data_IF_421966963028
#
_entry.id   IF_421966963028
#
_cell.length_a   1.000
_cell.length_b   1.000
_cell.length_c   1.000
_cell.angle_alpha   90.00
_cell.angle_beta   90.00
_cell.angle_gamma   90.00
#
_symmetry.space_group_name_H-M   'P 1'
#
loop_
_entity.id
_entity.type
_entity.pdbx_description
1 polymer ?
#
# COMPACT_ATOMS: atom_id res chain seq x y z
N UNK A 1 18.76 -18.73 -23.33
CA UNK A 1 17.96 -20.46 -23.67
C UNK A 1 17.51 -19.99 -24.86
N UNK A 2 18.00 -20.79 -25.86
CA UNK A 2 17.49 -21.11 -27.32
C UNK A 2 16.35 -22.72 -27.06
N UNK A 3 14.99 -22.38 -27.59
CA UNK A 3 14.01 -23.41 -27.82
C UNK A 3 13.85 -23.84 -28.82
N UNK A 4 14.71 -23.54 -30.02
CA UNK A 4 13.97 -23.83 -31.51
C UNK A 4 13.95 -25.11 -31.83
N UNK A 5 14.99 -26.34 -31.20
CA UNK A 5 15.09 -27.74 -31.24
C UNK A 5 13.36 -27.87 -30.82
N UNK A 6 13.48 -27.90 -29.35
CA UNK A 6 12.19 -28.41 -28.75
C UNK A 6 11.08 -28.06 -29.26
N UNK A 7 10.39 -26.11 -30.31
CA UNK A 7 9.47 -25.94 -31.18
C UNK A 7 9.52 -27.15 -32.22
N UNK A 8 10.45 -27.93 -32.60
CA UNK A 8 10.59 -28.63 -33.76
C UNK A 8 10.25 -29.96 -33.34
N UNK A 9 10.54 -30.72 -32.43
CA UNK A 9 10.35 -31.60 -31.71
C UNK A 9 8.55 -31.65 -31.53
N UNK A 10 8.07 -30.86 -30.72
CA UNK A 10 6.94 -30.88 -30.34
C UNK A 10 5.80 -30.48 -31.62
N UNK A 11 6.55 -30.24 -32.73
CA UNK A 11 5.82 -29.62 -33.76
C UNK A 11 5.72 -31.13 -34.86
N UNK A 12 6.55 -31.69 -34.26
CA UNK A 12 6.82 -33.26 -35.45
C UNK A 12 5.99 -34.18 -35.07
N UNK A 13 5.74 -34.10 -33.22
CA UNK A 13 4.51 -35.19 -32.58
C UNK A 13 3.16 -34.58 -32.41
N UNK A 14 2.69 -33.26 -32.78
CA UNK A 14 1.28 -33.05 -32.63
C UNK A 14 1.12 -32.52 -33.77
N UNK A 15 1.83 -32.30 -34.92
CA UNK A 15 1.80 -32.20 -36.19
C UNK A 15 0.70 -30.64 -36.54
N UNK A 16 0.99 -29.19 -35.33
CA UNK A 16 0.09 -28.31 -35.23
C UNK A 16 1.49 -27.18 -35.32
N UNK A 17 1.07 -26.37 -35.63
CA UNK A 17 1.91 -24.68 -35.39
C UNK A 17 1.89 -24.90 -34.09
N UNK A 18 3.07 -24.62 -33.27
CA UNK A 18 3.32 -24.20 -31.88
C UNK A 18 3.93 -23.09 -31.98
N UNK A 19 3.35 -22.37 -30.96
CA UNK A 19 3.76 -21.27 -30.30
C UNK A 19 4.46 -20.99 -29.45
N UNK A 20 5.63 -20.42 -28.87
CA UNK A 20 6.17 -20.45 -27.62
C UNK A 20 6.04 -18.82 -27.07
N UNK A 21 4.96 -18.71 -25.72
CA UNK A 21 5.51 -17.15 -25.14
C UNK A 21 6.21 -17.51 -24.26
N UNK A 22 6.56 -16.02 -24.08
CA UNK A 22 7.67 -16.14 -22.65
C UNK A 22 6.37 -15.77 -21.91
N UNK A 23 6.05 -15.92 -20.44
CA UNK A 23 5.32 -15.66 -19.64
C UNK A 23 5.74 -15.05 -18.15
N UNK A 24 5.44 -13.54 -17.87
CA UNK A 24 6.55 -13.05 -16.58
C UNK A 24 5.71 -13.59 -15.36
N UNK A 25 6.59 -13.90 -14.31
CA UNK A 25 5.86 -14.37 -13.14
C UNK A 25 4.75 -14.11 -12.88
N UNK A 26 4.49 -13.07 -12.85
CA UNK A 26 3.38 -12.03 -12.50
C UNK A 26 1.86 -12.91 -13.21
N UNK A 27 2.59 -12.94 -14.93
CA UNK A 27 1.08 -13.33 -15.84
C UNK A 27 0.75 -14.81 -15.35
N UNK A 28 1.61 -15.45 -14.98
CA UNK A 28 1.88 -16.73 -14.31
C UNK A 28 0.68 -16.94 -13.21
N UNK A 29 1.22 -16.68 -12.34
CA UNK A 29 0.27 -16.43 -10.72
C UNK A 29 -0.98 -15.72 -11.42
N UNK A 30 -1.59 -14.51 -12.02
CA UNK A 30 -2.62 -14.47 -12.73
C UNK A 30 -3.50 -15.43 -13.47
N UNK A 31 -2.89 -15.77 -14.23
CA UNK A 31 -3.33 -17.32 -15.40
C UNK A 31 -4.01 -18.32 -13.71
N UNK A 32 -2.62 -18.76 -13.54
CA UNK A 32 -3.05 -19.94 -12.10
C UNK A 32 -4.12 -19.35 -11.29
N UNK A 33 -4.28 -18.19 -10.91
CA UNK A 33 -4.90 -17.57 -9.82
C UNK A 33 -4.40 -17.94 -8.31
N UNK A 34 -5.28 -17.52 -7.73
CA UNK A 34 -5.06 -17.82 -5.93
C UNK A 34 -4.99 -17.15 -4.85
N UNK A 35 -4.63 -16.93 -3.91
CA UNK A 35 -5.37 -16.38 -2.83
C UNK A 35 -4.08 -15.35 -2.36
N UNK A 36 -3.80 -14.33 -2.12
CA UNK A 36 -3.63 -13.11 -1.86
C UNK A 36 -3.02 -13.39 -0.12
N UNK A 37 -2.20 -12.87 0.18
CA UNK A 37 -1.39 -12.53 1.73
C UNK A 37 -3.18 -11.93 2.80
N UNK A 38 -3.74 -11.22 1.61
CA UNK A 38 -4.98 -10.94 2.36
C UNK A 38 -6.22 -12.04 2.58
N UNK A 39 -6.17 -12.95 2.39
CA UNK A 39 -7.24 -14.15 2.04
C UNK A 39 -7.67 -13.67 0.73
N UNK A 40 -7.92 -12.70 0.15
CA UNK A 40 -8.68 -12.36 -1.56
C UNK A 40 -8.21 -13.25 -2.81
N UNK A 41 -8.91 -13.26 -3.69
CA UNK A 41 -8.44 -13.80 -5.05
C UNK A 41 -7.08 -12.60 -5.25
N UNK A 42 -6.67 -13.24 -5.98
CA UNK A 42 -5.28 -11.90 -6.32
C UNK A 42 -5.90 -11.19 -7.18
N UNK A 43 -5.27 -9.58 -7.14
CA UNK A 43 -5.90 -8.33 -7.37
C UNK A 43 -6.06 -8.51 -9.26
N UNK A 44 -4.87 -9.10 -9.58
CA UNK A 44 -4.18 -9.37 -10.93
C UNK A 44 -5.09 -10.15 -11.63
N UNK A 45 -5.54 -11.04 -10.83
CA UNK A 45 -7.20 -11.89 -11.84
C UNK A 45 -7.91 -11.76 -11.64
N UNK A 46 -8.55 -10.65 -10.96
CA UNK A 46 -9.49 -10.00 -10.63
C UNK A 46 -9.67 -8.36 -11.51
N UNK A 47 -9.37 -7.22 -11.15
CA UNK A 47 -9.42 -6.12 -12.02
C UNK A 47 -8.35 -5.30 -12.36
N UNK A 48 -7.31 -5.44 -11.98
CA UNK A 48 -6.21 -5.25 -11.91
C UNK A 48 -5.16 -5.52 -13.01
N UNK A 49 -5.48 -5.33 -14.61
CA UNK A 49 -4.63 -6.25 -15.15
C UNK A 49 -4.09 -5.29 -15.88
N UNK A 50 -3.79 -4.28 -15.70
CA UNK A 50 -2.68 -3.22 -16.11
C UNK A 50 -1.95 -3.10 -14.76
N UNK A 51 -0.21 -3.24 -15.30
CA UNK A 51 0.64 -3.13 -14.44
C UNK A 51 1.58 -1.65 -14.64
N UNK A 52 1.18 -0.89 -12.87
CA UNK A 52 2.34 0.06 -13.23
C UNK A 52 3.23 0.09 -12.35
N UNK A 53 4.21 0.46 -12.63
CA UNK A 53 5.91 -0.26 -11.47
C UNK A 53 5.34 0.20 -10.28
N UNK A 54 5.47 -0.56 -8.90
CA UNK A 54 5.67 -0.15 -7.75
C UNK A 54 6.89 0.23 -6.99
N UNK A 55 6.40 1.27 -6.27
CA UNK A 55 8.07 1.49 -4.92
C UNK A 55 7.73 1.32 -3.97
N UNK A 56 9.28 1.18 -2.95
CA UNK A 56 9.11 0.84 -1.90
C UNK A 56 8.55 2.12 -1.00
N UNK A 57 8.77 3.49 -2.00
CA UNK A 57 7.76 4.27 -0.96
C UNK A 57 5.97 4.27 -0.78
N UNK A 58 5.71 3.82 -1.95
CA UNK A 58 3.97 3.49 -1.57
C UNK A 58 4.27 2.70 -0.41
N UNK A 59 4.89 1.71 -0.27
CA UNK A 59 4.17 0.88 1.14
C UNK A 59 5.08 1.53 2.40
N UNK A 60 5.77 1.99 2.33
CA UNK A 60 6.03 4.05 3.52
C UNK A 60 4.89 4.68 4.03
N UNK A 61 4.35 5.04 2.99
CA UNK A 61 3.23 6.06 2.27
C UNK A 61 1.92 5.56 3.62
N UNK A 62 1.77 3.97 3.11
CA UNK A 62 0.67 3.08 3.30
C UNK A 62 0.87 2.81 4.97
N UNK A 63 1.74 3.25 5.44
CA UNK A 63 2.31 2.49 7.06
C UNK A 63 2.67 0.95 7.30
N UNK A 64 2.77 0.59 6.04
CA UNK A 64 3.22 -1.13 5.71
C UNK A 64 4.62 -1.07 6.29
N UNK A 65 5.37 -2.37 7.25
CA UNK A 65 6.56 -2.87 7.36
C UNK A 65 7.18 -2.86 6.05
N UNK A 66 8.66 -2.69 5.74
CA UNK A 66 9.13 -2.79 4.77
C UNK A 66 10.09 -4.03 5.00
N UNK A 67 9.54 -5.07 5.47
CA UNK A 67 9.88 -6.62 5.25
C UNK A 67 9.33 -6.97 4.22
N UNK A 68 10.40 -7.31 3.13
CA UNK A 68 9.89 -8.33 1.87
C UNK A 68 8.81 -9.22 1.73
N UNK A 69 8.38 -9.94 2.99
CA UNK A 69 7.63 -10.61 2.79
C UNK A 69 5.84 -10.12 3.41
N UNK A 70 5.93 -8.95 3.53
CA UNK A 70 4.60 -8.36 4.15
C UNK A 70 4.09 -7.57 3.02
N UNK A 71 5.36 -7.00 2.06
CA UNK A 71 5.11 -5.96 0.80
C UNK A 71 5.04 -6.86 -0.56
N UNK A 72 5.82 -8.10 -0.58
CA UNK A 72 5.77 -8.62 -1.45
C UNK A 72 4.31 -9.48 -1.89
N UNK A 73 3.73 -9.64 -2.97
CA UNK A 73 2.78 -11.05 -3.38
C UNK A 73 3.34 -11.96 -3.61
N UNK A 74 2.28 -13.11 -3.97
CA UNK A 74 3.13 -14.45 -4.61
C UNK A 74 3.87 -14.77 -5.37
N UNK A 75 3.64 -13.62 -6.50
CA UNK A 75 4.49 -13.55 -7.76
C UNK A 75 5.69 -13.08 -7.36
N UNK A 76 6.48 -13.15 -6.49
CA UNK A 76 7.41 -12.61 -6.10
C UNK A 76 8.10 -11.38 -6.21
N UNK A 77 7.00 -10.33 -6.64
CA UNK A 77 6.72 -8.80 -6.92
C UNK A 77 6.40 -8.09 -5.94
N UNK A 78 6.74 -6.99 -5.80
CA UNK A 78 5.99 -5.78 -4.95
C UNK A 78 4.16 -5.94 -5.35
N UNK A 79 3.21 -5.56 -4.22
CA UNK A 79 1.70 -6.22 -4.21
C UNK A 79 1.41 -4.78 -5.40
N UNK A 80 1.09 -5.03 -6.10
CA UNK A 80 -0.09 -4.39 -6.78
C UNK A 80 -1.06 -3.43 -6.98
N UNK A 81 -1.34 -4.28 -5.30
CA UNK A 81 -2.55 -3.50 -4.68
C UNK A 81 -2.30 -2.19 -3.91
N UNK A 82 -0.79 -2.10 -3.50
CA UNK A 82 -0.08 -0.96 -3.46
C UNK A 82 -0.15 0.39 -4.40
N UNK A 83 -0.45 0.23 -5.05
CA UNK A 83 -0.27 1.32 -6.29
C UNK A 83 -1.89 1.59 -7.20
N UNK A 84 -2.87 0.54 -6.11
CA UNK A 84 -4.21 0.72 -6.61
C UNK A 84 -4.70 1.61 -5.49
N UNK A 85 -4.28 1.85 -3.97
CA UNK A 85 -4.36 2.78 -2.91
C UNK A 85 -3.99 3.64 -2.66
N UNK A 86 -3.06 3.94 -3.24
CA UNK A 86 -2.12 4.48 -2.90
C UNK A 86 -2.59 6.36 -3.39
N UNK A 87 -3.29 6.89 -4.16
CA UNK A 87 -3.84 7.84 -5.08
C UNK A 87 -4.77 8.28 -3.64
N UNK A 88 -5.73 7.28 -3.12
CA UNK A 88 -6.46 7.27 -2.31
C UNK A 88 -5.53 7.80 -0.85
N UNK A 89 -4.69 7.05 -0.82
CA UNK A 89 -4.17 7.65 0.79
C UNK A 89 -3.17 8.68 0.32
N UNK A 90 -2.72 9.42 -0.43
CA UNK A 90 -1.94 10.94 -0.64
C UNK A 90 -3.54 11.62 -0.82
N UNK A 91 -4.87 11.44 -0.88
CA UNK A 91 -5.70 12.32 -0.86
C UNK A 91 -6.01 12.36 0.82
N UNK A 92 -6.37 11.16 1.24
CA UNK A 92 -6.76 10.77 2.60
C UNK A 92 -5.59 11.95 3.62
N UNK A 93 -3.96 11.57 3.33
CA UNK A 93 -2.99 11.98 4.52
C UNK A 93 -3.29 13.96 3.89
N UNK A 94 -3.21 14.24 2.60
CA UNK A 94 -4.13 15.87 2.84
C UNK A 94 -4.61 16.13 3.52
N UNK A 95 -5.86 16.03 3.57
CA UNK A 95 -7.16 16.20 4.25
C UNK A 95 -7.38 16.05 5.26
N UNK A 96 -6.41 14.91 6.27
CA UNK A 96 -6.76 13.95 7.74
C UNK A 96 -5.42 15.21 8.14
N UNK A 97 -6.00 15.38 9.72
CA UNK A 97 -4.80 16.21 10.35
C UNK A 97 -3.49 15.66 11.04
N UNK A 98 -2.72 15.65 10.93
CA UNK A 98 -1.17 14.88 11.21
C UNK A 98 -1.34 14.26 12.95
N UNK A 99 -1.17 13.34 13.26
CA UNK A 99 -0.58 12.93 14.41
C UNK A 99 0.17 13.99 15.29
N UNK A 100 -0.22 14.57 16.64
CA UNK A 100 0.39 15.27 16.74
C UNK A 100 0.10 16.82 16.51
N UNK A 101 -1.27 17.37 15.58
CA UNK A 101 -1.70 18.68 15.31
C UNK A 101 -2.43 18.98 16.40
N UNK A 102 -2.68 20.70 16.53
CA UNK A 102 -3.77 20.83 17.43
C UNK A 102 -4.85 21.56 16.55
N UNK A 103 -6.18 20.83 16.84
CA UNK A 103 -7.87 20.80 16.52
C UNK A 103 -8.22 21.39 17.35
N UNK A 104 -9.40 21.87 16.75
CA UNK A 104 -10.64 22.59 17.20
C UNK A 104 -11.69 21.28 17.06
N UNK A 105 -12.71 20.74 18.11
CA UNK A 105 -13.29 19.91 18.00
C UNK A 105 -14.48 20.25 18.70
N UNK A 106 -15.56 20.09 18.60
CA UNK A 106 -16.72 20.48 18.61
C UNK A 106 -17.31 20.60 20.85
N UNK A 107 -15.61 19.98 21.42
CA UNK A 107 -15.52 19.62 23.02
C UNK A 107 -14.71 20.58 23.12
N UNK A 108 -13.92 21.28 22.19
CA UNK A 108 -12.72 22.22 22.53
C UNK A 108 -11.48 21.65 21.98
N UNK A 109 -10.39 22.35 22.15
CA UNK A 109 -9.25 22.21 21.49
C UNK A 109 -8.35 21.12 21.75
N UNK A 110 -7.75 20.30 21.51
CA UNK A 110 -6.94 19.15 21.59
C UNK A 110 -5.47 18.72 20.95
N UNK A 111 -5.12 17.98 21.16
CA UNK A 111 -4.04 17.51 20.71
C UNK A 111 -4.59 16.00 20.35
N UNK A 112 -4.51 15.90 18.37
CA UNK A 112 -4.60 14.43 18.11
C UNK A 112 -3.11 13.42 18.30
N UNK A 113 -4.06 12.32 19.25
CA UNK A 113 -2.89 11.58 19.71
C UNK A 113 -3.15 10.48 18.76
N UNK A 114 -3.52 10.09 18.37
CA UNK A 114 -3.65 8.96 17.16
C UNK A 114 -4.64 8.98 15.80
N UNK A 115 -4.41 8.85 14.47
CA UNK A 115 -4.78 9.15 13.33
C UNK A 115 -5.18 7.49 12.82
N UNK A 116 -6.52 7.40 12.31
CA UNK A 116 -6.70 6.05 11.31
C UNK A 116 -7.13 6.92 10.14
N UNK A 117 -6.05 6.37 9.65
CA UNK A 117 -6.76 7.24 7.62
C UNK A 117 -7.85 6.83 7.29
N UNK A 118 -8.35 5.24 7.39
CA UNK A 118 -8.84 4.56 6.35
C UNK A 118 -9.97 4.77 6.88
N UNK A 119 -10.08 4.97 8.10
CA UNK A 119 -11.46 5.19 8.71
C UNK A 119 -12.07 6.56 9.05
N UNK A 120 -11.15 6.89 8.96
CA UNK A 120 -11.35 8.33 9.32
C UNK A 120 -11.64 9.12 10.33
N UNK A 121 -11.33 8.21 11.85
CA UNK A 121 -11.43 8.61 12.89
C UNK A 121 -10.27 9.35 13.74
N UNK A 122 -10.16 9.87 14.24
CA UNK A 122 -9.00 10.94 15.12
C UNK A 122 -8.79 10.74 16.47
N UNK A 123 -8.23 10.05 17.16
CA UNK A 123 -8.18 10.32 18.50
C UNK A 123 -8.15 11.32 18.97
N UNK A 124 -8.48 12.44 20.13
CA UNK A 124 -7.78 13.64 20.37
C UNK A 124 -7.58 13.84 22.29
N UNK A 125 -6.62 14.27 22.53
CA UNK A 125 -6.82 14.33 24.09
C UNK A 125 -6.84 16.07 23.67
N UNK A 126 -8.25 15.98 24.75
CA UNK A 126 -8.56 17.47 24.70
C UNK A 126 -7.75 18.35 25.97
N UNK A 127 -7.82 19.66 25.95
CA UNK A 127 -6.98 20.28 26.73
C UNK A 127 -7.26 20.57 28.09
N UNK A 128 -8.67 20.61 28.05
CA UNK A 128 -9.54 20.84 29.29
C UNK A 128 -9.40 19.77 30.07
N UNK A 129 -9.15 18.14 30.11
CA UNK A 129 -8.88 17.63 31.11
C UNK A 129 -7.91 16.25 30.17
N UNK A 130 -6.40 16.68 30.71
CA UNK A 130 -5.18 15.86 30.55
C UNK A 130 -5.11 14.52 30.92
N UNK A 131 -6.03 14.42 31.98
CA UNK A 131 -5.50 12.77 32.34
C UNK A 131 -7.25 11.78 31.98
N UNK A 132 -7.97 12.76 31.10
CA UNK A 132 -8.90 12.07 30.65
C UNK A 132 -8.51 11.43 29.16
N UNK A 133 -9.31 9.74 29.08
CA UNK A 133 -8.86 9.13 27.69
C UNK A 133 -9.38 9.80 26.44
N UNK A 134 -9.02 9.76 25.30
CA UNK A 134 -8.93 10.42 24.33
C UNK A 134 -10.10 10.41 24.08
N UNK A 135 -10.86 11.10 23.39
CA UNK A 135 -12.13 11.09 22.72
C UNK A 135 -11.72 11.07 20.75
N UNK A 136 -13.24 9.90 20.23
CA UNK A 136 -12.44 9.94 19.27
C UNK A 136 -13.93 10.48 18.35
N UNK A 137 -12.84 11.39 17.47
CA UNK A 137 -13.83 12.26 16.83
C UNK A 137 -13.71 11.60 14.98
N UNK A 138 -14.62 12.29 14.25
CA UNK A 138 -14.59 12.05 12.76
C UNK A 138 -13.62 13.16 12.22
N UNK A 139 -12.70 12.87 11.19
CA UNK A 139 -12.11 14.31 10.43
C UNK A 139 -13.06 15.21 9.84
N UNK A 140 -13.61 15.16 9.17
CA UNK A 140 -15.30 16.26 9.08
C UNK A 140 -15.40 17.08 10.33
N UNK A 141 -15.15 16.34 11.13
CA UNK A 141 -16.18 17.41 13.05
C UNK A 141 -14.67 18.54 12.90
N UNK A 142 -13.84 17.92 12.58
CA UNK A 142 -12.59 18.71 13.29
C UNK A 142 -12.00 19.74 12.53
N UNK A 143 -11.39 20.68 12.73
CA UNK A 143 -10.67 21.60 11.92
C UNK A 143 -9.54 21.92 12.42
N UNK A 144 -8.23 21.75 11.36
CA UNK A 144 -7.01 22.37 11.93
C UNK A 144 -6.93 23.32 12.38
N UNK A 145 -6.26 23.58 13.28
CA UNK A 145 -5.56 24.88 13.68
C UNK A 145 -3.94 25.16 13.92
N UNK A 146 -3.28 23.97 14.01
CA UNK A 146 -1.43 23.93 13.40
C UNK A 146 -1.32 22.75 13.05
N UNK A 147 -0.79 22.09 12.00
CA UNK A 147 -0.32 21.30 11.43
C UNK A 147 1.13 20.66 11.65
N UNK A 148 0.98 19.52 12.69
CA UNK A 148 2.50 19.06 13.25
C UNK A 148 3.59 18.60 11.88
N UNK A 149 4.05 19.26 12.09
CA UNK A 149 5.75 18.69 10.87
C UNK A 149 6.00 17.14 11.14
N UNK A 150 5.32 16.37 9.90
CA UNK A 150 6.19 14.88 10.09
C UNK A 150 7.41 15.17 9.98
N UNK A 151 8.17 14.78 11.13
CA UNK A 151 9.55 14.08 11.56
C UNK A 151 9.70 12.92 11.23
N UNK A 152 10.40 13.04 9.56
CA UNK A 152 10.99 11.74 8.98
C UNK A 152 12.34 11.62 9.70
N UNK A 153 11.99 10.22 10.13
CA UNK A 153 13.69 10.08 11.17
C UNK A 153 14.97 9.82 10.20
N UNK A 154 15.87 10.39 10.18
CA UNK A 154 16.97 10.98 9.22
C UNK A 154 17.45 9.39 9.17
N UNK A 155 17.59 8.12 9.87
CA UNK A 155 18.16 7.01 10.03
C UNK A 155 16.88 6.39 9.22
N UNK A 156 15.98 6.21 8.81
CA UNK A 156 14.76 5.53 8.14
C UNK A 156 15.14 6.32 6.89
N UNK A 157 15.42 7.31 6.27
CA UNK A 157 15.75 8.11 5.20
C UNK A 157 17.59 7.35 4.52
N UNK A 158 17.86 7.35 5.39
CA UNK A 158 19.50 6.63 4.73
C UNK A 158 19.27 5.05 4.71
N UNK A 159 18.23 4.14 5.02
CA UNK A 159 17.90 2.79 5.07
C UNK A 159 17.30 2.91 3.20
N UNK A 160 16.60 3.82 2.83
CA UNK A 160 16.07 3.71 1.49
C UNK A 160 16.81 4.25 0.47
N UNK A 161 18.00 4.86 0.50
CA UNK A 161 19.27 4.74 -0.11
C UNK A 161 19.63 3.30 -1.03
N UNK A 162 19.91 2.47 0.23
CA UNK A 162 20.47 1.01 -0.21
C UNK A 162 19.56 0.52 -0.44
N UNK A 163 18.84 0.51 -1.13
CA UNK A 163 17.30 -0.44 -2.03
C UNK A 163 16.74 0.20 -3.37
N UNK A 164 17.11 1.29 -3.72
CA UNK A 164 17.23 1.64 -5.28
C UNK A 164 17.97 0.88 -6.24
#
# INVERSE_FOLDING_TARGET
>A
VDFRELVRDLAGVFRARIELRQIGVRDEAKMLGGLGICGRPFCCSQFLDDFVPVSIKMAKTQNLSLNPTKISGTCGRLMCCLKYEQDNYEYLLKITPKQGALVDTPEGRGTVVEVNLLSGQLKVRLDRCPDAAPHSFNRREVKTIKDGKIKVDRSELEALKGIE
#
